data_IF_465966053974
#
_entry.id   IF_465966053974
#
_cell.length_a   1.000
_cell.length_b   1.000
_cell.length_c   1.000
_cell.angle_alpha   90.00
_cell.angle_beta   90.00
_cell.angle_gamma   90.00
#
_symmetry.space_group_name_H-M   'P 1'
#
loop_
_entity.id
_entity.type
_entity.pdbx_description
1 polymer ?
#
# COMPACT_ATOMS: atom_id res chain seq x y z
N UNK A 1 -21.82 -7.93 -2.52
CA UNK A 1 -21.91 -6.85 -1.88
C UNK A 1 -20.14 -6.69 -1.57
N UNK A 2 -19.60 -5.85 -1.79
CA UNK A 2 -18.70 -5.08 -1.40
C UNK A 2 -18.45 -5.24 0.22
N UNK A 3 -17.36 -5.54 0.68
CA UNK A 3 -17.59 -5.07 2.24
C UNK A 3 -17.26 -3.63 2.49
N UNK A 4 -17.34 -3.03 3.35
CA UNK A 4 -16.51 -1.77 3.06
C UNK A 4 -15.45 -1.80 4.50
N UNK A 5 -14.27 -1.26 4.65
CA UNK A 5 -13.61 -1.44 5.47
C UNK A 5 -12.78 0.21 5.72
N UNK A 6 -12.14 0.07 7.32
CA UNK A 6 -10.90 0.38 7.70
C UNK A 6 -9.48 0.70 6.75
N UNK A 7 -9.27 1.18 5.77
CA UNK A 7 -7.83 1.08 5.37
C UNK A 7 -6.62 1.85 5.65
N UNK A 8 -5.27 1.82 6.13
CA UNK A 8 -4.84 2.46 6.82
C UNK A 8 -3.28 2.53 5.81
N UNK A 9 -2.71 2.85 4.77
CA UNK A 9 -1.51 3.11 4.27
C UNK A 9 -0.12 3.71 4.88
N UNK A 10 1.18 3.02 4.84
CA UNK A 10 2.13 3.59 5.15
C UNK A 10 3.49 3.51 3.98
N UNK A 11 3.85 4.70 3.30
CA UNK A 11 4.66 4.23 2.28
C UNK A 11 5.83 4.98 2.85
N UNK A 12 7.38 3.99 3.37
CA UNK A 12 8.25 5.11 3.70
C UNK A 12 9.51 4.88 2.83
N UNK A 13 9.92 5.85 2.38
CA UNK A 13 11.05 6.59 1.54
C UNK A 13 11.45 8.07 1.64
N UNK A 14 12.44 7.97 1.12
CA UNK A 14 12.99 9.20 0.98
C UNK A 14 13.07 9.67 -0.25
N UNK A 15 12.35 9.30 -1.35
CA UNK A 15 11.99 9.64 -2.68
C UNK A 15 10.73 10.42 -2.53
N UNK A 16 10.50 11.02 -3.73
CA UNK A 16 9.33 11.89 -3.93
C UNK A 16 8.30 10.96 -4.43
N UNK A 17 6.91 10.86 -3.51
CA UNK A 17 6.03 10.07 -3.80
C UNK A 17 4.85 10.82 -5.26
N UNK A 18 5.21 10.36 -6.74
CA UNK A 18 4.42 10.65 -7.61
C UNK A 18 2.90 10.60 -7.88
N UNK A 19 2.47 9.24 -7.39
CA UNK A 19 1.39 9.04 -7.52
C UNK A 19 0.83 7.48 -6.86
N UNK A 20 -0.05 7.47 -6.45
CA UNK A 20 -0.16 6.04 -5.45
C UNK A 20 -2.28 6.04 -5.66
N UNK A 21 -2.19 4.86 -6.33
CA UNK A 21 -3.71 4.22 -6.32
C UNK A 21 -3.99 3.30 -5.51
N UNK A 22 -5.37 2.79 -5.07
CA UNK A 22 -6.25 1.96 -4.36
C UNK A 22 -7.23 1.22 -6.00
N UNK A 23 -7.80 0.54 -5.75
CA UNK A 23 -8.66 -0.01 -6.48
C UNK A 23 -8.58 0.61 -7.64
N UNK A 24 -7.26 1.46 -8.17
CA UNK A 24 -7.92 2.15 -9.48
C UNK A 24 -7.65 3.56 -9.75
N UNK A 25 -8.21 4.03 -7.78
CA UNK A 25 -8.62 5.65 -7.40
C UNK A 25 -7.04 6.23 -7.28
N UNK A 26 -6.84 7.50 -7.31
CA UNK A 26 -6.13 8.39 -7.18
C UNK A 26 -6.00 8.72 -5.45
N UNK A 27 -5.23 8.26 -4.59
CA UNK A 27 -5.24 8.45 -3.56
C UNK A 27 -3.91 8.90 -3.02
N UNK A 28 -4.32 10.29 -2.57
CA UNK A 28 -3.28 11.61 -1.78
C UNK A 28 -2.51 11.00 -0.19
N UNK A 29 -1.84 9.86 -0.39
CA UNK A 29 -0.74 10.09 0.95
C UNK A 29 -0.07 11.53 1.32
N UNK A 30 -0.51 11.70 2.58
CA UNK A 30 0.46 12.64 3.39
C UNK A 30 1.53 12.54 3.80
N UNK A 31 2.55 13.39 3.37
CA UNK A 31 4.34 13.39 3.88
C UNK A 31 4.14 13.73 5.51
N UNK A 32 4.73 12.87 6.30
CA UNK A 32 5.12 13.15 7.39
C UNK A 32 6.34 13.24 7.91
N UNK A 33 6.96 14.24 8.78
CA UNK A 33 8.29 15.16 9.63
C UNK A 33 9.34 13.30 9.09
N UNK A 34 8.81 12.10 9.35
CA UNK A 34 9.65 10.92 9.62
C UNK A 34 9.96 9.64 7.83
N UNK A 35 9.92 10.92 7.05
CA UNK A 35 9.71 10.75 5.54
C UNK A 35 8.56 9.25 5.34
N UNK A 36 7.24 9.41 6.20
CA UNK A 36 6.65 8.39 5.69
C UNK A 36 5.22 8.75 4.99
N UNK A 37 4.85 8.66 4.00
CA UNK A 37 3.69 8.92 2.97
C UNK A 37 2.25 8.20 4.16
N UNK A 38 1.51 8.69 4.53
CA UNK A 38 0.50 8.12 5.56
C UNK A 38 -1.08 8.67 5.36
N UNK A 39 -1.83 7.57 4.77
CA UNK A 39 -3.65 8.19 4.95
C UNK A 39 -4.37 6.78 5.89
N UNK A 40 -5.43 7.21 6.51
CA UNK A 40 -6.28 6.36 7.01
C UNK A 40 -7.88 6.89 6.19
N UNK A 41 -8.47 5.59 5.60
CA UNK A 41 -9.41 5.45 4.69
C UNK A 41 -10.41 5.12 5.72
N UNK A 42 -11.70 5.62 5.79
CA UNK A 42 -12.52 4.82 6.09
C UNK A 42 -14.01 4.21 5.52
N UNK A 43 -14.38 3.39 5.69
CA UNK A 43 -15.55 2.99 4.63
C UNK A 43 -15.35 2.09 3.44
N UNK A 44 -13.83 2.06 3.30
CA UNK A 44 -13.22 2.02 2.00
C UNK A 44 -13.66 0.36 1.25
N UNK A 45 -14.66 0.58 0.02
CA UNK A 45 -15.32 -0.38 -0.32
C UNK A 45 -14.24 -1.91 -1.09
N UNK A 46 -14.33 -2.77 -0.93
CA UNK A 46 -13.40 -4.12 -1.25
C UNK A 46 -14.39 -5.49 -1.31
N UNK A 47 -13.74 -6.00 -2.59
CA UNK A 47 -14.43 -7.12 -3.45
C UNK A 47 -13.54 -8.60 -2.59
N UNK A 48 -12.73 -9.06 -3.10
CA UNK A 48 -11.64 -10.26 -3.26
C UNK A 48 -10.34 -10.07 -2.99
N UNK A 49 -10.10 -9.05 -3.63
CA UNK A 49 -8.46 -8.28 -4.22
C UNK A 49 -8.25 -6.96 -3.67
N UNK A 50 -6.94 -6.44 -3.31
CA UNK A 50 -6.68 -5.19 -3.12
C UNK A 50 -5.80 -4.70 -4.39
N UNK A 51 -6.05 -4.19 -5.58
CA UNK A 51 -4.97 -3.23 -6.57
C UNK A 51 -4.26 -2.03 -5.87
N UNK A 52 -3.11 -2.24 -5.96
CA UNK A 52 -2.57 -1.04 -5.93
C UNK A 52 -1.48 -0.41 -6.90
N UNK A 53 -1.16 0.43 -7.13
CA UNK A 53 -0.17 0.73 -7.76
C UNK A 53 0.35 2.69 -6.95
N UNK A 54 2.16 1.96 -7.14
CA UNK A 54 3.30 3.06 -6.31
C UNK A 54 4.15 3.54 -7.61
N UNK A 55 4.32 4.79 -7.41
CA UNK A 55 4.83 5.38 -8.56
C UNK A 55 6.24 6.89 -7.73
N UNK A 56 7.22 6.24 -6.87
CA UNK A 56 8.05 6.84 -6.61
C UNK A 56 8.91 7.39 -7.63
N UNK A 57 9.70 8.77 -7.78
CA UNK A 57 10.92 9.10 -7.93
C UNK A 57 12.27 9.57 -7.24
N UNK A 58 13.12 9.53 -7.87
CA UNK A 58 14.08 10.24 -6.84
C UNK A 58 15.71 9.62 -7.61
N UNK A 59 16.42 9.55 -6.75
CA UNK A 59 18.02 9.45 -6.70
C UNK A 59 17.56 7.83 -6.90
N UNK A 60 18.69 7.23 -7.73
CA UNK A 60 19.35 5.95 -7.69
C UNK A 60 19.43 5.73 -6.71
N UNK A 61 19.00 3.94 -6.67
CA UNK A 61 19.19 2.88 -5.44
C UNK A 61 18.46 3.77 -4.37
N UNK A 62 17.85 4.25 -4.41
CA UNK A 62 16.84 4.47 -2.83
C UNK A 62 16.12 3.87 -2.45
N UNK A 63 15.53 3.27 -1.64
CA UNK A 63 14.65 2.07 -1.81
C UNK A 63 13.27 2.77 -1.08
N UNK A 64 11.91 2.15 -0.93
CA UNK A 64 10.87 2.07 -0.59
C UNK A 64 9.96 1.03 -0.19
N UNK A 65 9.39 1.35 0.78
CA UNK A 65 8.72 -0.35 1.66
C UNK A 65 7.05 0.60 1.59
N UNK A 66 6.11 -0.45 1.51
CA UNK A 66 4.91 0.15 1.29
C UNK A 66 3.88 -0.97 2.15
N UNK A 67 3.50 -0.65 3.15
CA UNK A 67 2.26 -1.28 4.19
C UNK A 67 1.26 -1.06 3.86
N UNK A 68 0.03 -2.09 4.00
CA UNK A 68 -1.34 -2.12 4.00
C UNK A 68 -1.77 -2.28 5.30
N UNK A 69 -2.86 -1.70 5.85
CA UNK A 69 -3.24 -2.27 7.23
C UNK A 69 -4.91 -2.46 6.80
N UNK A 70 -5.74 -3.31 6.82
CA UNK A 70 -7.06 -3.32 6.97
C UNK A 70 -7.65 -3.84 8.17
N UNK A 71 -8.60 -3.01 8.90
CA UNK A 71 -9.42 -2.65 10.26
C UNK A 71 -8.03 -3.12 11.29
N UNK A 72 -7.12 -2.37 10.76
CA UNK A 72 -5.64 -2.54 12.18
C UNK A 72 -4.81 -3.57 11.68
N UNK A 73 -5.69 -4.36 10.86
CA UNK A 73 -4.59 -5.71 10.65
C UNK A 73 -3.27 -5.31 9.60
N UNK A 74 -2.33 -5.76 9.52
CA UNK A 74 -1.11 -5.27 8.47
C UNK A 74 -1.37 -6.66 7.55
N UNK A 75 -1.83 -6.37 6.19
CA UNK A 75 -2.36 -7.14 5.40
C UNK A 75 -0.81 -7.27 4.37
N UNK A 76 0.57 -6.48 4.81
CA UNK A 76 1.55 -6.99 3.91
C UNK A 76 2.45 -7.39 4.56
N UNK A 77 2.81 -8.35 5.58
CA UNK A 77 3.61 -8.79 6.76
C UNK A 77 5.11 -8.42 6.09
N UNK A 78 5.25 -9.05 4.94
CA UNK A 78 5.98 -9.38 4.10
C UNK A 78 6.09 -7.56 3.46
N UNK A 79 6.83 -6.45 3.89
CA UNK A 79 6.43 -5.51 3.44
C UNK A 79 6.61 -5.43 1.43
N UNK A 80 5.84 -5.28 1.01
CA UNK A 80 5.82 -4.55 -0.68
C UNK A 80 7.10 -3.82 -0.72
N UNK A 81 8.36 -3.67 -1.48
CA UNK A 81 8.93 -3.12 -1.59
C UNK A 81 9.55 -2.77 -3.00
N UNK A 82 10.45 -1.55 -3.62
CA UNK A 82 11.17 -1.47 -4.16
C UNK A 82 11.91 -0.38 -4.31
N UNK A 83 13.28 -0.22 -5.45
CA UNK A 83 14.05 0.49 -5.24
C UNK A 83 14.17 1.78 -6.68
N UNK A 84 14.51 2.65 -6.51
CA UNK A 84 14.48 3.85 -7.86
C UNK A 84 15.40 3.10 -8.53
N UNK A 85 15.15 2.60 -9.99
CA UNK A 85 15.72 2.44 -11.02
C UNK A 85 16.31 3.60 -12.04
N UNK A 86 17.05 4.44 -12.31
CA UNK A 86 17.14 5.15 -13.32
C UNK A 86 16.27 6.34 -13.31
N UNK A 87 15.97 7.01 -11.89
CA UNK A 87 14.83 8.14 -11.41
C UNK A 87 13.76 7.58 -10.89
N UNK A 88 13.57 6.67 -11.27
CA UNK A 88 11.75 6.24 -10.63
C UNK A 88 11.96 4.78 -10.49
N UNK A 89 10.82 4.26 -9.78
CA UNK A 89 10.33 3.46 -9.69
C UNK A 89 9.16 3.18 -10.04
N UNK A 90 8.20 2.43 -10.82
CA UNK A 90 6.78 1.97 -10.56
C UNK A 90 6.11 0.42 -10.38
N UNK A 91 5.43 0.32 -9.69
CA UNK A 91 5.46 -1.67 -9.39
C UNK A 91 3.74 -0.94 -8.72
N UNK A 92 3.22 -1.66 -9.52
CA UNK A 92 1.54 -2.59 -9.76
C UNK A 92 1.48 -3.55 -9.29
N UNK A 93 0.66 -4.12 -8.20
CA UNK A 93 0.39 -5.56 -8.07
C UNK A 93 -1.36 -5.68 -7.25
N UNK A 94 -1.56 -6.96 -6.25
CA UNK A 94 -2.59 -7.34 -5.81
C UNK A 94 -2.28 -7.63 -4.30
N UNK A 95 -3.39 -7.78 -3.83
CA UNK A 95 -3.27 -8.25 -2.91
C UNK A 95 -4.46 -9.27 -1.78
N UNK A 96 -4.40 -10.62 -2.02
CA UNK A 96 -5.53 -11.22 -2.13
C UNK A 96 -6.13 -11.78 -0.31
N UNK A 97 -7.28 -11.35 -0.26
CA UNK A 97 -7.69 -11.66 0.75
C UNK A 97 -8.05 -12.85 2.08
N UNK A 98 -8.14 -13.85 1.03
CA UNK A 98 -8.62 -15.39 1.17
C UNK A 98 -8.19 -16.25 2.09
N UNK A 99 -6.84 -15.83 2.56
CA UNK A 99 -5.64 -16.35 3.34
C UNK A 99 -5.65 -16.86 4.62
N UNK A 100 -7.03 -16.21 5.65
CA UNK A 100 -7.00 -16.49 6.79
C UNK A 100 -8.20 -17.52 7.51
N UNK A 101 -9.01 -18.18 6.69
CA UNK A 101 -10.13 -18.43 7.16
C UNK A 101 -10.05 -20.16 7.47
N UNK A 102 -8.68 -20.66 7.18
CA UNK A 102 -8.55 -21.92 7.31
C UNK A 102 -7.71 -22.97 8.62
N UNK A 103 -7.51 -21.85 9.73
CA UNK A 103 -6.52 -22.47 10.81
C UNK A 103 -7.66 -22.23 12.16
N UNK A 104 -9.06 -22.22 12.19
CA UNK A 104 -9.55 -22.80 13.02
C UNK A 104 -10.57 -23.92 13.36
N UNK A 105 -9.97 -25.37 13.00
CA UNK A 105 -10.50 -26.83 12.92
C UNK A 105 -10.00 -27.77 12.70
N UNK A 106 -8.90 -28.12 14.31
CA UNK A 106 -8.87 -29.36 14.95
C UNK A 106 -9.26 -29.19 16.23
#
# INVERSE_FOLDING_TARGET
>A
MAKTYKISVELTTEATLQLFRLEGFAIALVRTLDNVYRISLQDFPIEDELDFYVHCTGWNKTPWSLKIFIDDKDITPEPIRGEIEKGYSAVRGSINFQQDQHEQTV
#
